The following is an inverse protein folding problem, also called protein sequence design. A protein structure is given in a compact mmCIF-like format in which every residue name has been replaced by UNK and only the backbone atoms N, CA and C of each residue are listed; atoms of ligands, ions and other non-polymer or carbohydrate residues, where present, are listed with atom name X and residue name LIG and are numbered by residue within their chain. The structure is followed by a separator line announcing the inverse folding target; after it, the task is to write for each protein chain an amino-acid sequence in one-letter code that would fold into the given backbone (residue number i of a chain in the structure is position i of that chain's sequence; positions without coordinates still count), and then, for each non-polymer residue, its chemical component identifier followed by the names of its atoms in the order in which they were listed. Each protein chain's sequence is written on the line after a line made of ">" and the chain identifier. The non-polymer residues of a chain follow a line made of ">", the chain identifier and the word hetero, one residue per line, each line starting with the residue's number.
data_IF_818409015231
#
_entry.id   IF_818409015231
#
_cell.length_a   1.000
_cell.length_b   1.000
_cell.length_c   1.000
_cell.angle_alpha   90.00
_cell.angle_beta   90.00
_cell.angle_gamma   90.00
#
_symmetry.space_group_name_H-M   'P 1'
#
loop_
_entity.id
_entity.type
_entity.pdbx_description
1 polymer ?
#
# COMPACT_ATOMS: atom_id res chain seq x y z
N UNK A 1 -32.75 2.44 -15.12
CA UNK A 1 -32.22 3.85 -15.87
C UNK A 1 -31.09 4.46 -14.89
N UNK A 2 -30.03 3.95 -15.25
CA UNK A 2 -28.82 4.38 -14.38
C UNK A 2 -28.51 6.24 -14.12
N UNK A 3 -28.92 6.79 -13.50
CA UNK A 3 -28.77 8.46 -13.29
C UNK A 3 -27.30 8.44 -12.93
N UNK A 4 -26.64 9.07 -13.42
CA UNK A 4 -25.19 9.44 -13.29
C UNK A 4 -25.44 10.84 -12.08
N UNK A 5 -25.05 10.96 -11.02
CA UNK A 5 -24.96 11.98 -10.58
C UNK A 5 -24.50 13.83 -11.33
N UNK A 6 -24.59 14.82 -10.40
CA UNK A 6 -24.29 15.84 -11.11
C UNK A 6 -23.22 16.54 -11.55
N UNK A 7 -22.43 16.95 -12.52
CA UNK A 7 -21.05 17.46 -12.36
C UNK A 7 -20.70 18.59 -11.69
N UNK A 8 -21.08 19.29 -10.65
CA UNK A 8 -20.93 20.27 -9.76
C UNK A 8 -20.33 20.52 -8.24
N UNK A 9 -20.22 19.30 -7.92
CA UNK A 9 -19.13 19.11 -6.77
C UNK A 9 -17.49 19.24 -7.02
N UNK A 10 -17.25 19.83 -8.07
CA UNK A 10 -15.25 19.97 -7.97
C UNK A 10 -14.90 21.39 -7.79
N UNK A 11 -15.01 22.41 -7.13
CA UNK A 11 -15.50 23.34 -6.55
C UNK A 11 -14.83 23.67 -4.75
N UNK A 12 -15.17 22.51 -4.06
CA UNK A 12 -15.45 22.53 -2.41
C UNK A 12 -14.26 21.98 -1.84
N UNK A 13 -12.78 21.63 -2.68
CA UNK A 13 -11.77 21.78 -2.32
C UNK A 13 -10.63 22.39 -1.93
N UNK A 14 -11.64 23.60 -2.17
CA UNK A 14 -10.69 24.74 -1.49
C UNK A 14 -11.38 25.41 -0.88
N UNK A 15 -11.85 25.01 -0.07
CA UNK A 15 -12.40 25.82 1.37
C UNK A 15 -11.46 25.22 2.74
N UNK A 16 -11.03 26.62 3.51
CA UNK A 16 -9.92 25.77 4.51
C UNK A 16 -11.27 25.14 6.04
N UNK A 17 -12.48 24.38 5.70
CA UNK A 17 -13.66 24.37 6.94
C UNK A 17 -13.88 22.98 5.41
N UNK A 18 -13.23 22.08 6.52
CA UNK A 18 -13.79 19.78 6.58
C UNK A 18 -15.33 20.52 7.25
N UNK A 19 -16.42 20.20 6.68
CA UNK A 19 -17.62 20.39 7.42
C UNK A 19 -17.66 18.98 7.12
N UNK A 20 -18.07 18.33 8.60
CA UNK A 20 -18.13 17.06 8.78
C UNK A 20 -19.46 17.07 8.50
N UNK A 21 -19.97 16.42 7.59
CA UNK A 21 -21.41 15.89 7.07
C UNK A 21 -21.19 14.61 7.48
N UNK A 22 -22.04 14.55 9.13
CA UNK A 22 -22.05 13.13 9.27
C UNK A 22 -24.12 12.77 8.38
N UNK A 23 -23.55 12.56 7.31
CA UNK A 23 -24.87 12.28 6.57
C UNK A 23 -25.15 10.37 6.76
N UNK A 24 -25.80 10.55 7.76
CA UNK A 24 -26.11 9.22 7.85
C UNK A 24 -27.44 8.72 6.64
N UNK A 25 -27.26 7.89 5.93
CA UNK A 25 -28.04 7.26 5.25
C UNK A 25 -29.34 6.62 6.12
N UNK A 26 -30.62 6.77 6.06
CA UNK A 26 -31.00 5.77 7.24
C UNK A 26 -32.41 5.50 5.97
N UNK A 27 -32.08 4.22 5.92
CA UNK A 27 -33.25 3.60 5.10
C UNK A 27 -34.31 3.16 6.68
N UNK A 28 -35.40 3.42 6.76
CA UNK A 28 -36.57 3.64 8.08
C UNK A 28 -36.56 1.91 8.84
N UNK A 29 -35.88 1.60 9.75
CA UNK A 29 -35.67 0.51 10.35
C UNK A 29 -35.87 0.75 12.10
N UNK A 30 -36.81 -0.61 12.49
CA UNK A 30 -36.86 0.29 14.23
C UNK A 30 -35.94 0.13 14.95
N UNK A 31 -34.56 0.07 14.47
CA UNK A 31 -33.38 0.29 15.45
C UNK A 31 -32.96 1.55 14.63
N UNK A 32 -33.18 2.02 14.09
CA UNK A 32 -33.35 4.10 13.67
C UNK A 32 -33.96 4.69 14.76
N UNK A 33 -35.43 4.30 15.30
CA UNK A 33 -35.89 5.02 16.37
C UNK A 33 -35.31 4.68 17.44
N UNK A 34 -34.60 3.75 18.04
CA UNK A 34 -33.86 4.00 19.39
C UNK A 34 -32.59 4.29 18.84
N UNK A 35 -31.93 4.74 18.35
CA UNK A 35 -30.77 5.34 17.29
C UNK A 35 -30.87 6.85 17.99
N UNK A 36 -32.11 6.91 17.51
CA UNK A 36 -32.48 8.34 17.26
C UNK A 36 -33.14 9.49 18.74
N UNK A 37 -33.75 8.70 19.53
CA UNK A 37 -33.78 9.07 20.91
C UNK A 37 -32.21 9.15 22.09
N UNK A 38 -30.91 8.45 21.66
CA UNK A 38 -30.18 8.57 21.48
C UNK A 38 -29.21 9.85 21.25
N UNK A 39 -29.52 9.65 19.93
CA UNK A 39 -28.97 11.02 19.63
C UNK A 39 -29.54 12.23 19.63
N UNK A 40 -30.84 12.47 20.32
CA UNK A 40 -31.68 13.53 20.31
C UNK A 40 -31.64 14.02 21.71
N UNK A 41 -30.31 12.98 22.42
CA UNK A 41 -29.76 13.78 23.79
C UNK A 41 -28.88 13.76 23.16
N UNK A 42 -27.74 13.99 22.83
CA UNK A 42 -26.32 14.17 22.28
C UNK A 42 -26.41 14.82 21.02
N UNK A 43 -27.28 15.75 20.94
CA UNK A 43 -27.26 17.48 19.76
C UNK A 43 -25.96 17.75 19.91
N UNK A 44 -25.11 16.99 18.76
CA UNK A 44 -23.87 17.53 18.30
C UNK A 44 -23.76 18.95 17.99
N UNK A 45 -23.15 19.79 19.34
CA UNK A 45 -23.63 20.90 18.98
C UNK A 45 -22.13 21.16 17.96
N UNK A 46 -23.01 22.39 17.06
CA UNK A 46 -22.23 22.91 16.09
C UNK A 46 -20.66 23.52 16.10
N UNK A 47 -19.80 22.72 16.54
CA UNK A 47 -18.53 23.20 16.79
C UNK A 47 -17.75 23.66 15.94
N UNK A 48 -17.94 24.67 15.48
CA UNK A 48 -17.32 25.83 14.56
C UNK A 48 -15.88 25.60 15.26
N UNK A 49 -14.91 24.39 15.41
CA UNK A 49 -14.10 24.40 15.41
C UNK A 49 -12.61 25.22 14.33
N UNK A 50 -12.54 26.36 14.38
CA UNK A 50 -11.25 27.00 13.28
C UNK A 50 -10.17 25.99 13.64
N UNK A 51 -10.28 25.14 12.51
CA UNK A 51 -8.85 24.66 12.13
C UNK A 51 -7.27 25.44 12.68
N UNK A 52 -6.34 25.03 13.82
CA UNK A 52 -5.42 25.71 13.67
C UNK A 52 -4.68 25.84 12.37
N UNK A 53 -4.17 27.77 12.13
CA UNK A 53 -3.70 27.78 10.74
C UNK A 53 -2.42 26.71 10.47
N UNK A 54 -1.74 26.91 11.50
CA UNK A 54 -0.41 25.91 11.76
C UNK A 54 -0.34 24.88 11.04
N UNK A 55 -1.52 23.77 11.08
CA UNK A 55 -1.19 22.37 10.77
C UNK A 55 -2.35 22.43 9.28
N UNK A 56 -1.23 22.61 8.20
CA UNK A 56 -1.72 22.48 6.78
C UNK A 56 -1.94 21.41 6.48
N UNK A 57 -3.16 20.40 6.19
CA UNK A 57 -3.51 19.20 6.05
C UNK A 57 -2.46 18.69 4.82
N UNK A 58 -1.75 17.77 4.89
CA UNK A 58 -1.09 17.09 3.70
C UNK A 58 -1.81 16.50 2.75
N UNK A 59 -1.38 16.65 1.40
CA UNK A 59 -1.75 15.91 -0.06
C UNK A 59 -2.29 14.26 0.11
N UNK A 60 -3.43 13.84 -0.39
CA UNK A 60 -3.85 12.94 -0.43
C UNK A 60 -2.24 12.11 -1.39
N UNK A 61 -1.61 12.49 -2.05
CA UNK A 61 -0.77 11.67 -2.58
C UNK A 61 0.53 11.66 -1.32
N UNK A 62 0.52 12.92 -0.90
CA UNK A 62 1.87 12.56 -0.01
C UNK A 62 1.31 11.55 0.87
N UNK A 63 0.32 11.75 1.89
CA UNK A 63 0.04 10.57 2.55
C UNK A 63 0.10 9.43 1.97
N UNK A 64 -0.30 8.81 0.93
CA UNK A 64 -0.03 7.84 -0.24
C UNK A 64 1.58 7.23 -0.34
N UNK A 65 2.27 8.33 -0.29
CA UNK A 65 3.74 7.66 -0.73
C UNK A 65 4.06 7.56 0.68
N UNK A 66 3.85 8.08 1.78
CA UNK A 66 4.47 7.56 3.07
C UNK A 66 3.81 6.69 3.45
N UNK A 67 2.81 5.98 3.46
CA UNK A 67 1.97 4.55 3.60
C UNK A 67 3.04 3.46 2.85
N UNK A 68 3.20 3.86 1.84
CA UNK A 68 3.72 3.02 -0.01
C UNK A 68 4.97 2.65 1.05
N UNK A 69 5.90 3.64 1.70
CA UNK A 69 7.19 3.94 1.97
C UNK A 69 7.10 3.28 3.15
N UNK A 70 6.34 3.47 4.35
CA UNK A 70 6.07 2.56 5.32
C UNK A 70 6.02 0.55 5.49
N UNK A 71 5.27 0.41 4.78
CA UNK A 71 4.62 -0.64 3.87
C UNK A 71 6.27 -0.95 4.09
N UNK A 72 7.08 -0.48 2.81
CA UNK A 72 8.18 -1.09 2.75
C UNK A 72 9.22 -1.33 2.98
N UNK A 73 9.58 0.12 4.39
CA UNK A 73 10.63 -0.21 5.18
C UNK A 73 9.69 -1.35 6.28
N UNK A 74 8.44 -1.68 6.79
CA UNK A 74 8.22 -2.91 7.64
C UNK A 74 8.31 -4.03 7.22
N UNK A 75 8.40 -4.26 5.72
CA UNK A 75 8.20 -5.34 5.06
C UNK A 75 9.36 -5.95 4.67
N UNK A 76 10.63 -4.49 4.91
CA UNK A 76 11.94 -5.18 4.20
C UNK A 76 12.28 -5.13 6.01
N UNK A 77 12.05 -5.61 6.93
CA UNK A 77 12.54 -6.33 8.13
C UNK A 77 13.11 -5.33 8.72
N UNK A 78 13.25 -3.84 8.93
CA UNK A 78 14.20 -2.97 9.56
C UNK A 78 14.51 -2.98 10.59
N UNK A 79 13.03 -3.07 11.09
CA UNK A 79 12.81 -3.66 12.52
C UNK A 79 13.42 -4.31 13.62
N UNK A 80 13.41 -5.99 12.42
CA UNK A 80 13.95 -6.74 12.75
C UNK A 80 15.66 -6.75 12.66
N UNK A 81 15.94 -5.97 11.59
CA UNK A 81 17.84 -5.50 11.35
C UNK A 81 18.13 -4.65 12.33
N UNK A 82 17.55 -3.83 12.97
CA UNK A 82 17.79 -2.77 14.14
C UNK A 82 17.87 -3.43 15.59
N UNK A 83 17.40 -4.75 15.64
CA UNK A 83 17.33 -5.22 17.16
C UNK A 83 18.07 -6.67 16.87
N UNK A 84 18.31 -7.25 16.05
CA UNK A 84 19.42 -8.48 15.72
C UNK A 84 20.45 -7.85 15.09
N UNK A 85 20.42 -6.94 14.78
CA UNK A 85 21.68 -6.74 13.96
C UNK A 85 22.17 -7.84 13.17
N UNK A 86 21.49 -8.36 11.99
CA UNK A 86 22.10 -9.71 11.26
C UNK A 86 22.97 -9.13 10.39
N UNK A 87 23.86 -10.17 9.37
CA UNK A 87 24.74 -9.45 8.40
C UNK A 87 24.31 -9.02 7.12
N UNK A 88 25.20 -8.03 6.41
CA UNK A 88 24.16 -7.79 5.62
C UNK A 88 23.89 -8.61 4.07
N UNK A 89 25.22 -9.21 3.70
CA UNK A 89 25.31 -10.28 2.86
C UNK A 89 26.34 -12.03 3.19
N UNK A 90 25.76 -12.80 3.16
CA UNK A 90 26.58 -14.58 3.11
C UNK A 90 27.87 -14.53 2.20
N UNK A 91 28.67 -15.74 2.70
CA UNK A 91 29.12 -16.01 1.89
C UNK A 91 29.50 -17.77 2.08
N UNK A 92 29.21 -18.05 0.82
CA UNK A 92 29.34 -19.96 0.58
C UNK A 92 30.94 -20.09 -0.09
N UNK A 93 31.84 -20.94 0.79
CA UNK A 93 32.80 -21.40 -0.05
C UNK A 93 32.91 -22.33 -1.08
N UNK A 94 33.08 -22.26 -2.30
CA UNK A 94 33.59 -23.29 -3.10
C UNK A 94 34.16 -24.39 -2.85
N UNK A 95 34.13 -25.69 -3.65
CA UNK A 95 34.69 -26.90 -2.92
C UNK A 95 36.37 -26.29 -3.52
N UNK A 96 36.95 -25.27 -4.34
CA UNK A 96 38.09 -24.52 -5.16
C UNK A 96 38.18 -23.68 -3.32
N UNK A 97 37.75 -23.39 -2.56
CA UNK A 97 38.42 -21.94 -1.85
C UNK A 97 37.98 -20.91 -2.02
N UNK A 98 37.09 -20.64 -2.91
CA UNK A 98 36.67 -18.89 -3.70
C UNK A 98 35.27 -18.81 -2.70
N UNK A 99 35.47 -17.86 -2.37
CA UNK A 99 34.26 -17.13 -1.56
C UNK A 99 33.17 -16.48 -2.52
N UNK A 100 31.71 -17.14 -2.54
CA UNK A 100 30.59 -16.34 -3.73
C UNK A 100 29.71 -16.16 -2.68
N UNK A 101 29.53 -14.89 -3.08
CA UNK A 101 28.38 -14.22 -2.42
C UNK A 101 26.85 -14.52 -2.22
N UNK A 102 26.08 -14.85 -1.32
CA UNK A 102 25.03 -15.18 -1.14
C UNK A 102 23.93 -14.70 -0.30
N UNK A 103 23.28 -13.82 -1.38
CA UNK A 103 22.31 -12.93 -1.03
C UNK A 103 21.10 -13.50 0.14
N UNK A 104 20.58 -14.77 0.33
CA UNK A 104 19.73 -15.84 0.44
C UNK A 104 19.95 -16.29 1.77
N UNK A 105 19.41 -16.47 2.61
CA UNK A 105 20.08 -17.73 3.68
C UNK A 105 19.17 -18.89 3.66
N UNK A 106 19.70 -20.17 2.63
CA UNK A 106 18.60 -21.00 2.72
C UNK A 106 18.64 -21.98 3.57
N UNK A 107 17.42 -22.67 3.64
CA UNK A 107 17.04 -23.68 5.30
C UNK A 107 16.60 -22.89 6.23
N UNK A 108 16.69 -21.83 6.21
CA UNK A 108 16.60 -21.01 7.71
C UNK A 108 15.41 -20.02 7.50
N UNK A 109 14.48 -20.35 8.31
CA UNK A 109 13.27 -19.29 8.22
C UNK A 109 13.24 -18.31 9.59
N UNK A 110 13.52 -18.58 10.25
CA UNK A 110 13.90 -17.30 11.25
C UNK A 110 15.31 -16.37 10.96
N UNK A 111 15.69 -16.87 10.20
CA UNK A 111 16.88 -15.78 9.57
C UNK A 111 16.90 -15.33 8.47
N UNK A 112 17.09 -14.40 8.15
CA UNK A 112 17.16 -13.30 6.98
C UNK A 112 18.57 -12.21 7.00
N UNK A 113 18.75 -12.10 5.83
CA UNK A 113 19.52 -11.29 5.50
C UNK A 113 19.13 -9.80 5.44
N UNK A 114 19.99 -8.66 5.83
CA UNK A 114 19.33 -7.05 5.57
C UNK A 114 18.65 -7.54 3.91
N UNK A 115 19.62 -7.81 2.98
CA UNK A 115 19.30 -7.63 1.27
C UNK A 115 18.53 -8.54 1.27
N UNK A 116 18.07 -9.47 1.94
CA UNK A 116 16.95 -10.62 0.85
C UNK A 116 15.51 -9.78 1.57
N UNK A 117 15.32 -9.19 2.77
CA UNK A 117 14.21 -8.52 2.99
C UNK A 117 14.20 -7.37 2.21
N UNK A 118 15.33 -6.37 1.69
CA UNK A 118 15.36 -5.16 1.13
C UNK A 118 14.96 -5.72 -0.42
N UNK A 119 15.28 -6.69 -0.61
CA UNK A 119 15.01 -7.20 -2.46
C UNK A 119 13.15 -7.69 -2.54
N UNK A 120 13.10 -8.29 -1.54
CA UNK A 120 11.66 -9.01 -1.11
C UNK A 120 10.22 -7.97 -1.14
N UNK A 121 11.07 -6.65 -0.11
CA UNK A 121 9.81 -5.49 0.03
C UNK A 121 10.27 -4.32 -1.27
N UNK A 122 11.34 -4.67 -2.00
CA UNK A 122 10.97 -3.65 -3.05
C UNK A 122 10.02 -4.67 -4.24
N UNK A 123 10.37 -5.80 -4.60
CA UNK A 123 9.49 -6.51 -4.82
C UNK A 123 8.12 -6.08 -5.39
N UNK A 124 7.41 -6.34 -3.62
CA UNK A 124 6.24 -5.99 -3.23
C UNK A 124 5.88 -4.80 -3.21
N UNK A 125 6.57 -3.72 -2.92
CA UNK A 125 6.16 -2.43 -3.62
C UNK A 125 5.86 -2.32 -5.28
N UNK A 126 6.90 -2.76 -6.14
CA UNK A 126 6.77 -2.66 -7.80
C UNK A 126 5.55 -2.81 -7.85
N UNK A 127 4.87 -4.59 -7.35
CA UNK A 127 4.27 -5.28 -7.49
C UNK A 127 2.52 -4.43 -7.38
N UNK A 128 2.79 -4.08 -6.34
CA UNK A 128 1.91 -2.97 -5.56
C UNK A 128 1.98 -1.66 -6.58
N UNK A 129 2.46 -1.39 -6.77
CA UNK A 129 2.47 -0.29 -7.90
C UNK A 129 2.17 -0.33 -9.12
N UNK A 130 2.31 -1.67 -9.75
CA UNK A 130 1.87 -1.99 -10.86
C UNK A 130 0.36 -2.22 -10.99
N UNK A 131 -0.25 -2.55 -9.83
CA UNK A 131 -1.84 -2.34 -9.84
C UNK A 131 -2.02 -0.58 -9.50
N UNK A 132 -1.70 -0.04 -9.14
CA UNK A 132 -2.20 1.29 -9.08
C UNK A 132 -1.37 2.48 -10.20
N UNK A 133 -0.42 1.73 -11.28
CA UNK A 133 -0.63 2.04 -12.27
C UNK A 133 -1.77 1.85 -13.26
N UNK A 134 -2.06 0.66 -12.90
CA UNK A 134 -3.07 0.06 -14.09
C UNK A 134 -4.56 0.33 -13.59
N UNK A 135 -5.00 0.62 -12.93
CA UNK A 135 -5.87 1.65 -12.52
C UNK A 135 -6.07 3.03 -12.80
N UNK A 136 -4.73 3.53 -12.84
CA UNK A 136 -4.43 4.62 -13.26
C UNK A 136 -5.14 5.09 -14.56
N UNK A 137 -4.38 3.80 -15.67
CA UNK A 137 -4.77 3.83 -16.79
C UNK A 137 -6.30 3.89 -17.54
N UNK A 138 -7.44 3.76 -16.13
CA UNK A 138 -8.83 4.16 -16.70
C UNK A 138 -9.33 5.47 -16.87
N UNK A 139 -8.23 6.63 -16.34
CA UNK A 139 -8.37 7.71 -16.75
C UNK A 139 -9.19 8.21 -18.09
N UNK A 140 -9.88 8.90 -18.32
CA UNK A 140 -10.05 9.71 -19.68
C UNK A 140 -8.90 10.46 -20.33
N UNK A 141 -7.99 10.85 -19.68
CA UNK A 141 -7.24 12.07 -19.80
C UNK A 141 -5.70 11.86 -21.04
N UNK A 142 -5.23 9.90 -21.08
CA UNK A 142 -4.22 9.73 -21.84
C UNK A 142 -4.79 9.36 -23.17
N UNK A 143 -4.53 9.58 -24.04
CA UNK A 143 -4.25 9.41 -25.29
C UNK A 143 -4.03 7.75 -25.41
N UNK A 144 -4.45 6.79 -26.88
CA UNK A 144 -4.69 5.82 -27.04
C UNK A 144 -3.18 4.73 -26.50
N UNK A 145 -2.31 5.56 -27.16
CA UNK A 145 -0.71 4.75 -27.49
C UNK A 145 -0.75 4.96 -25.93
N UNK A 146 -0.44 6.18 -25.22
CA UNK A 146 -0.04 5.97 -23.74
C UNK A 146 -0.68 4.99 -23.01
N UNK A 147 -1.94 4.85 -23.22
CA UNK A 147 -2.95 3.90 -22.22
C UNK A 147 -2.44 2.67 -23.02
N UNK A 148 -1.91 2.11 -23.83
CA UNK A 148 -1.83 0.59 -23.96
C UNK A 148 -0.26 0.70 -23.60
N UNK A 149 0.71 1.23 -23.56
CA UNK A 149 1.77 1.24 -23.15
C UNK A 149 1.60 1.57 -21.45
N UNK A 150 1.28 1.87 -20.94
CA UNK A 150 0.92 1.49 -19.32
C UNK A 150 0.15 0.65 -18.68
N UNK A 151 -0.84 0.18 -19.82
CA UNK A 151 -1.49 -1.34 -19.53
C UNK A 151 -0.27 -2.30 -19.27
N UNK A 152 0.45 -2.46 -20.79
CA UNK A 152 1.58 -3.39 -20.63
C UNK A 152 2.35 -3.31 -19.03
N UNK A 153 2.75 -2.11 -19.03
CA UNK A 153 4.38 -1.77 -18.23
C UNK A 153 3.38 -2.38 -17.18
N UNK A 154 2.04 -1.53 -16.29
CA UNK A 154 1.35 -2.00 -15.25
C UNK A 154 1.39 -3.93 -15.43
N UNK A 155 0.47 -4.47 -16.27
CA UNK A 155 0.73 -5.67 -16.21
C UNK A 155 2.26 -6.31 -16.20
N UNK A 156 3.27 -6.40 -17.11
CA UNK A 156 4.74 -6.98 -16.86
C UNK A 156 5.14 -6.84 -15.44
N UNK A 157 4.80 -5.29 -14.61
CA UNK A 157 5.55 -5.22 -13.06
C UNK A 157 4.91 -6.23 -12.19
N UNK A 158 3.51 -6.37 -12.40
CA UNK A 158 3.01 -7.49 -11.44
C UNK A 158 3.58 -9.33 -11.95
N UNK A 159 2.95 -8.94 -13.15
CA UNK A 159 3.93 -10.82 -13.19
C UNK A 159 5.43 -11.05 -12.75
N UNK A 160 6.13 -10.26 -12.86
CA UNK A 160 7.73 -10.18 -13.02
C UNK A 160 7.63 -10.00 -11.24
N UNK A 161 7.22 -9.11 -10.37
CA UNK A 161 7.21 -9.13 -8.99
C UNK A 161 6.13 -10.54 -8.42
N UNK A 162 5.31 -10.83 -8.61
CA UNK A 162 4.83 -12.31 -8.82
C UNK A 162 5.89 -13.47 -8.80
N UNK A 163 6.23 -13.90 -10.03
CA UNK A 163 7.31 -14.67 -10.31
C UNK A 163 8.63 -14.66 -9.25
N UNK A 164 8.93 -13.42 -8.98
CA UNK A 164 10.36 -13.24 -8.03
C UNK A 164 10.22 -13.38 -6.68
N UNK A 165 9.38 -13.43 -6.30
CA UNK A 165 8.53 -13.45 -4.98
C UNK A 165 8.51 -15.44 -4.82
N UNK A 166 7.80 -15.40 -5.87
CA UNK A 166 7.61 -17.25 -5.82
C UNK A 166 9.34 -17.85 -6.15
N UNK A 167 10.23 -17.16 -6.49
CA UNK A 167 11.44 -17.39 -6.87
C UNK A 167 12.08 -17.50 -5.47
N UNK A 168 12.02 -16.19 -4.61
CA UNK A 168 12.28 -16.04 -3.37
C UNK A 168 11.64 -17.10 -2.24
N UNK A 169 10.52 -17.23 -2.30
CA UNK A 169 10.12 -18.40 -1.14
C UNK A 169 10.64 -19.79 -2.04
N UNK A 170 11.01 -20.39 -3.07
CA UNK A 170 11.53 -21.44 -3.16
C UNK A 170 12.64 -21.48 -3.16
N UNK A 171 13.90 -20.37 -3.24
CA UNK A 171 15.14 -20.41 -2.70
C UNK A 171 15.42 -19.99 -1.00
N UNK A 172 14.26 -19.62 -0.42
CA UNK A 172 14.39 -19.74 1.00
C UNK A 172 13.71 -21.05 1.54
N UNK A 173 13.46 -22.14 0.96
CA UNK A 173 12.20 -23.54 1.06
C UNK A 173 12.58 -24.18 0.12
N UNK A 174 13.44 -24.71 -0.27
CA UNK A 174 13.47 -25.91 -0.94
C UNK A 174 12.85 -27.25 -0.65
N UNK A 175 11.60 -27.32 -1.68
CA UNK A 175 10.72 -28.13 -1.35
C UNK A 175 9.40 -28.03 -0.47
N UNK A 176 9.51 -26.55 -0.58
CA UNK A 176 7.54 -26.08 -0.57
C UNK A 176 6.62 -26.35 -1.39
N UNK A 177 5.75 -27.05 -1.26
CA UNK A 177 4.62 -27.30 -2.39
C UNK A 177 5.39 -28.79 -3.44
N UNK A 178 5.92 -29.58 -2.58
CA UNK A 178 6.43 -30.81 -3.20
C UNK A 178 5.37 -31.65 -2.85
N UNK A 179 3.82 -32.09 -3.47
CA UNK A 179 2.78 -32.75 -3.19
C UNK A 179 2.70 -32.79 -4.58
#
# INVERSE_FOLDING_TARGET
>A
MIRRPPRSTRSEFYSPTITFYCRFSTNKTAMDTLFQGLYSVLEVPNLKIKRPSWIQQPSAMTVFSLVLLSYFLVTGGIIYDVIVEPPSIGSTTDERGHSRPVAFMPYRVNGQYILEGLASSFMFTVGGLGYVILDHTQSPTLPRLNRLLLIVLGFICVIVSFFTTWIFMRMKLPGYLQN
#
